data_IF_037210218288
#
_entry.id   IF_037210218288
#
_cell.length_a   1.000
_cell.length_b   1.000
_cell.length_c   1.000
_cell.angle_alpha   90.00
_cell.angle_beta   90.00
_cell.angle_gamma   90.00
#
_symmetry.space_group_name_H-M   'P 1'
#
loop_
_entity.id
_entity.type
_entity.pdbx_description
1 polymer ?
#
# COMPACT_ATOMS: atom_id res chain seq x y z
N UNK A 1 -58.89 34.03 32.66
CA UNK A 1 -58.30 32.15 33.11
C UNK A 1 -57.32 31.59 31.55
N UNK A 2 -56.31 32.26 31.42
CA UNK A 2 -55.02 30.92 30.84
C UNK A 2 -54.29 29.82 31.39
N UNK A 3 -54.28 28.89 30.59
CA UNK A 3 -54.16 27.79 31.31
C UNK A 3 -52.83 27.51 31.30
N UNK A 4 -52.52 27.40 32.84
CA UNK A 4 -50.87 27.12 33.29
C UNK A 4 -50.38 25.86 32.73
N UNK A 5 -51.19 25.03 31.67
CA UNK A 5 -50.19 23.79 31.30
C UNK A 5 -49.51 24.35 30.31
N UNK A 6 -49.73 25.57 29.42
CA UNK A 6 -48.44 26.40 28.17
C UNK A 6 -47.66 26.46 28.88
N UNK A 7 -47.39 26.47 29.90
CA UNK A 7 -45.69 27.31 30.61
C UNK A 7 -44.67 26.20 30.45
N UNK A 8 -45.05 25.33 30.98
CA UNK A 8 -44.28 24.19 31.14
C UNK A 8 -44.40 23.38 29.56
N UNK A 9 -45.03 23.86 28.92
CA UNK A 9 -44.43 23.09 27.43
C UNK A 9 -43.54 23.93 26.66
N UNK A 10 -43.86 25.32 26.62
CA UNK A 10 -42.58 26.28 26.39
C UNK A 10 -41.66 26.27 27.22
N UNK A 11 -41.57 26.45 28.38
CA UNK A 11 -40.22 26.40 29.09
C UNK A 11 -39.33 24.78 28.47
N UNK A 12 -39.75 23.38 28.51
CA UNK A 12 -39.25 22.63 28.00
C UNK A 12 -38.44 22.97 26.72
N UNK A 13 -39.38 23.13 25.56
CA UNK A 13 -39.07 23.42 24.23
C UNK A 13 -37.34 23.76 24.15
N UNK A 14 -37.48 25.28 25.79
CA UNK A 14 -36.19 26.07 25.23
C UNK A 14 -35.26 25.53 25.93
N UNK A 15 -35.34 24.95 27.27
CA UNK A 15 -34.18 23.50 27.39
C UNK A 15 -33.72 22.44 26.60
N UNK A 16 -34.32 21.89 25.66
CA UNK A 16 -34.00 21.23 24.83
C UNK A 16 -33.06 21.86 23.68
N UNK A 17 -33.94 23.33 23.30
CA UNK A 17 -33.07 23.86 22.21
C UNK A 17 -31.43 24.26 22.69
N UNK A 18 -31.67 24.44 23.99
CA UNK A 18 -30.67 25.36 24.60
C UNK A 18 -29.12 24.15 24.94
N UNK A 19 -29.63 23.10 25.06
CA UNK A 19 -28.70 21.86 25.31
C UNK A 19 -28.39 21.27 24.15
N UNK A 20 -29.19 21.54 22.86
CA UNK A 20 -28.63 21.07 21.53
C UNK A 20 -27.98 21.71 20.94
N UNK A 21 -27.56 22.86 21.31
CA UNK A 21 -26.87 24.02 21.18
C UNK A 21 -25.40 23.96 21.86
N UNK A 22 -25.25 23.60 22.58
CA UNK A 22 -24.13 23.56 23.64
C UNK A 22 -23.24 22.27 23.43
N UNK A 23 -23.84 21.10 23.42
CA UNK A 23 -23.32 19.79 23.27
C UNK A 23 -23.07 18.94 22.16
N UNK A 24 -23.22 19.78 20.84
CA UNK A 24 -22.23 19.67 19.18
C UNK A 24 -21.17 20.30 19.18
N UNK A 25 -20.38 20.63 20.13
CA UNK A 25 -18.85 21.58 20.21
C UNK A 25 -17.89 20.17 20.32
N UNK A 26 -17.98 19.11 20.38
CA UNK A 26 -16.86 17.92 20.79
C UNK A 26 -17.20 16.62 19.78
N UNK A 27 -17.89 16.65 18.56
CA UNK A 27 -18.53 15.57 17.63
C UNK A 27 -18.27 15.48 16.25
N UNK A 28 -17.20 16.22 15.60
CA UNK A 28 -16.95 16.39 14.59
C UNK A 28 -15.31 17.03 14.12
N UNK A 29 -14.87 16.13 14.89
CA UNK A 29 -13.39 15.93 14.01
C UNK A 29 -13.00 15.11 12.76
N UNK A 30 -14.06 15.32 11.67
CA UNK A 30 -14.07 15.21 10.59
C UNK A 30 -14.05 16.00 9.37
N UNK A 31 -13.21 16.18 8.97
CA UNK A 31 -13.81 17.25 7.36
C UNK A 31 -14.19 18.44 7.61
N UNK A 32 -14.00 19.69 6.98
CA UNK A 32 -13.74 20.08 5.65
C UNK A 32 -12.82 21.58 5.67
N UNK A 33 -12.29 21.28 4.36
CA UNK A 33 -11.61 22.37 3.44
C UNK A 33 -11.29 23.69 3.79
N UNK A 34 -9.85 24.22 3.45
CA UNK A 34 -9.36 25.30 3.25
C UNK A 34 -7.47 25.13 2.90
N UNK A 35 -7.95 24.85 1.40
CA UNK A 35 -7.44 26.01 0.55
C UNK A 35 -6.16 26.80 0.77
N UNK A 36 -5.32 26.71 0.76
CA UNK A 36 -4.29 27.93 0.14
C UNK A 36 -3.30 26.98 -1.37
N UNK A 37 -3.19 28.17 -2.07
CA UNK A 37 -2.53 28.16 -3.29
C UNK A 37 -2.09 29.23 -3.29
N UNK A 38 -0.95 29.68 -4.17
CA UNK A 38 -0.15 28.84 -4.84
C UNK A 38 1.46 29.27 -4.60
N UNK A 39 2.43 28.42 -4.26
CA UNK A 39 3.80 28.24 -4.86
C UNK A 39 3.98 27.72 -5.64
N UNK A 40 4.15 27.35 -6.97
CA UNK A 40 3.92 26.72 -8.06
C UNK A 40 5.72 26.13 -8.40
N UNK A 41 5.62 24.29 -7.84
CA UNK A 41 6.44 23.93 -9.05
C UNK A 41 5.86 22.58 -9.79
N UNK A 42 6.28 22.23 -10.55
CA UNK A 42 5.11 21.62 -11.55
C UNK A 42 4.94 20.13 -11.23
N UNK A 43 3.24 20.25 -11.72
CA UNK A 43 2.64 19.13 -11.42
C UNK A 43 3.25 17.27 -11.61
N UNK A 44 2.49 16.54 -10.67
CA UNK A 44 2.59 15.41 -10.76
C UNK A 44 1.23 15.01 -10.51
N UNK A 45 0.29 14.46 -10.76
CA UNK A 45 -0.84 13.39 -10.53
C UNK A 45 -0.59 12.86 -8.89
N UNK A 46 -1.22 12.68 -7.80
CA UNK A 46 -1.80 11.74 -7.36
C UNK A 46 -2.05 10.53 -7.23
N UNK A 47 -1.69 9.85 -8.56
CA UNK A 47 -1.77 8.45 -8.80
C UNK A 47 -2.32 7.33 -7.59
N UNK A 48 -3.60 7.84 -7.71
CA UNK A 48 -4.01 6.77 -6.51
C UNK A 48 -4.03 5.42 -6.67
N UNK A 49 -3.14 5.09 -5.84
CA UNK A 49 -2.63 3.27 -6.36
C UNK A 49 -3.82 2.62 -5.91
N UNK A 50 -4.18 1.87 -7.00
CA UNK A 50 -4.65 0.73 -7.63
C UNK A 50 -4.53 -0.24 -6.84
N UNK A 51 -5.09 -1.18 -5.40
CA UNK A 51 -4.43 -2.34 -4.62
C UNK A 51 -5.55 -3.32 -5.04
N UNK A 52 -4.94 -4.50 -5.21
CA UNK A 52 -5.44 -5.80 -5.10
C UNK A 52 -5.22 -6.74 -4.43
N UNK A 53 -6.43 -7.82 -4.25
CA UNK A 53 -5.67 -9.04 -3.40
C UNK A 53 -5.04 -10.24 -3.58
N UNK A 54 -3.91 -10.39 -3.21
CA UNK A 54 -3.13 -11.25 -3.72
C UNK A 54 -2.95 -12.21 -2.97
N UNK A 55 -3.11 -13.36 -2.69
CA UNK A 55 -3.42 -14.78 -2.29
C UNK A 55 -3.61 -14.32 -0.71
N UNK A 56 -2.55 -13.99 0.00
CA UNK A 56 -2.79 -13.52 1.84
C UNK A 56 -2.04 -11.79 1.88
N UNK A 57 -1.61 -11.38 0.96
CA UNK A 57 -1.56 -9.61 0.89
C UNK A 57 -2.26 -9.03 -0.44
N UNK A 58 -1.88 -7.83 -0.19
CA UNK A 58 -2.22 -7.08 -0.91
C UNK A 58 -1.13 -6.30 -1.60
N UNK A 59 -1.41 -5.81 -2.86
CA UNK A 59 -0.32 -5.55 -3.85
C UNK A 59 -0.83 -4.50 -4.74
N UNK A 60 -0.05 -3.64 -5.47
CA UNK A 60 -0.43 -2.78 -6.74
C UNK A 60 -1.24 -3.16 -8.25
N UNK A 61 -2.02 -3.43 -8.64
CA UNK A 61 -2.59 -3.64 -10.33
C UNK A 61 -1.61 -4.21 -11.12
N UNK A 62 -0.38 -3.19 -10.93
CA UNK A 62 0.33 -2.90 -11.99
C UNK A 62 1.30 -4.28 -11.87
N UNK A 63 1.21 -4.72 -10.91
CA UNK A 63 2.49 -5.88 -10.42
C UNK A 63 1.29 -7.35 -10.60
N UNK A 64 0.13 -7.53 -10.38
CA UNK A 64 -0.83 -9.19 -10.76
C UNK A 64 -0.42 -10.05 -11.25
N UNK A 65 -0.92 -9.26 -12.66
CA UNK A 65 -0.10 -10.41 -13.36
C UNK A 65 1.13 -10.78 -13.67
N UNK A 66 1.84 -9.96 -13.50
CA UNK A 66 3.05 -10.57 -13.05
C UNK A 66 3.51 -11.12 -12.20
N UNK A 67 3.15 -11.13 -11.08
CA UNK A 67 3.42 -12.18 -9.94
C UNK A 67 2.81 -13.21 -9.98
N UNK A 68 1.69 -13.57 -10.67
CA UNK A 68 0.82 -14.61 -10.98
C UNK A 68 1.29 -15.31 -11.97
N UNK A 69 1.94 -14.65 -13.18
CA UNK A 69 3.20 -15.74 -14.00
C UNK A 69 4.15 -15.57 -13.40
N UNK A 70 5.05 -15.53 -12.61
CA UNK A 70 6.15 -15.97 -11.79
C UNK A 70 5.76 -16.87 -10.83
N UNK A 71 4.74 -16.92 -10.20
CA UNK A 71 4.45 -17.74 -8.76
C UNK A 71 4.23 -19.19 -10.11
N UNK A 72 3.67 -18.94 -10.83
CA UNK A 72 2.93 -20.43 -12.04
C UNK A 72 4.58 -20.85 -12.51
N UNK A 73 5.26 -19.65 -13.09
CA UNK A 73 6.08 -20.46 -13.30
C UNK A 73 7.82 -21.05 -12.23
N UNK A 74 7.32 -20.59 -11.10
CA UNK A 74 8.30 -20.93 -9.83
C UNK A 74 7.85 -22.43 -9.81
N UNK A 75 6.47 -22.84 -9.56
CA UNK A 75 5.54 -23.73 -9.32
C UNK A 75 6.09 -24.75 -10.31
N UNK A 76 6.52 -24.54 -11.64
CA UNK A 76 6.77 -25.39 -12.94
C UNK A 76 8.18 -25.93 -12.62
N UNK A 77 9.14 -25.10 -11.91
CA UNK A 77 10.62 -25.43 -11.53
C UNK A 77 10.25 -25.80 -9.98
N UNK A 78 9.20 -26.48 -9.21
CA UNK A 78 9.09 -26.86 -8.33
C UNK A 78 9.33 -26.37 -7.02
N UNK A 79 9.34 -24.74 -7.27
CA UNK A 79 9.86 -23.88 -5.98
C UNK A 79 8.20 -23.22 -5.43
N UNK A 80 7.98 -23.37 -4.14
CA UNK A 80 7.05 -22.79 -3.66
C UNK A 80 7.30 -21.46 -3.49
N UNK A 81 6.79 -20.04 -3.90
CA UNK A 81 6.68 -19.00 -3.37
C UNK A 81 6.13 -18.77 -2.15
N UNK A 82 6.28 -18.48 -1.31
CA UNK A 82 5.34 -17.73 -0.27
C UNK A 82 5.68 -16.09 0.38
N UNK A 83 4.73 -15.45 -0.31
CA UNK A 83 4.60 -14.34 0.38
C UNK A 83 4.22 -13.56 1.58
N UNK A 84 4.96 -13.13 2.40
CA UNK A 84 4.99 -12.55 3.79
C UNK A 84 4.59 -11.32 3.75
N UNK A 85 4.74 -10.24 2.98
CA UNK A 85 4.39 -9.00 3.06
C UNK A 85 4.66 -8.50 1.60
N UNK A 86 3.86 -7.36 1.36
CA UNK A 86 3.12 -6.56 0.14
C UNK A 86 2.76 -5.20 0.68
N UNK A 87 1.92 -4.76 0.27
CA UNK A 87 0.80 -3.22 0.73
C UNK A 87 1.23 -3.67 2.51
N UNK A 88 1.53 -2.20 2.84
CA UNK A 88 1.66 -1.87 4.30
C UNK A 88 0.97 -0.38 4.36
N UNK A 89 -0.64 -0.45 5.04
CA UNK A 89 -1.00 1.15 5.26
C UNK A 89 -0.19 1.80 6.23
N UNK A 90 0.37 1.23 7.45
CA UNK A 90 1.13 2.18 8.38
C UNK A 90 2.93 1.92 7.65
N UNK A 91 3.16 1.66 6.68
CA UNK A 91 4.46 1.32 6.33
C UNK A 91 5.12 2.71 6.30
N UNK A 92 6.31 2.08 5.29
CA UNK A 92 7.35 3.36 4.43
C UNK A 92 6.54 3.50 2.71
N UNK A 93 6.42 4.63 2.21
CA UNK A 93 6.28 4.60 1.58
C UNK A 93 6.42 4.05 0.12
N UNK A 94 7.42 3.13 0.05
CA UNK A 94 7.84 1.89 -0.80
C UNK A 94 6.17 0.90 -0.33
N UNK A 95 6.34 0.37 0.67
CA UNK A 95 5.72 -0.61 1.14
C UNK A 95 4.35 -0.14 1.26
N UNK A 96 3.70 1.29 1.13
CA UNK A 96 2.12 1.39 0.60
C UNK A 96 2.33 1.49 -0.94
N UNK A 97 3.12 1.64 -1.55
CA UNK A 97 2.85 1.68 -3.20
C UNK A 97 2.72 0.34 -3.58
N UNK A 98 2.55 -0.36 -2.62
CA UNK A 98 2.03 -2.26 -2.99
C UNK A 98 3.07 -2.68 -4.09
N UNK A 99 3.89 -2.35 -4.48
CA UNK A 99 4.96 -3.43 -5.51
C UNK A 99 6.07 -3.64 -4.68
N UNK A 100 6.47 -3.15 -3.28
CA UNK A 100 7.32 -4.09 -2.70
C UNK A 100 6.84 -5.15 -1.97
N UNK A 101 7.66 -6.55 -2.69
CA UNK A 101 7.11 -7.38 -2.35
C UNK A 101 8.23 -8.59 -1.36
N UNK A 102 7.99 -9.20 -0.10
CA UNK A 102 8.67 -10.05 0.48
C UNK A 102 8.26 -11.38 0.82
N UNK A 103 9.48 -12.17 -0.54
CA UNK A 103 9.05 -13.41 -0.41
C UNK A 103 9.81 -14.40 0.87
N UNK A 104 9.47 -16.01 0.58
CA UNK A 104 10.35 -16.80 2.00
C UNK A 104 9.36 -18.20 1.34
N UNK A 105 9.74 -19.01 2.69
CA UNK A 105 9.10 -20.49 2.95
C UNK A 105 8.48 -20.55 3.98
N UNK A 106 7.85 -21.69 3.77
CA UNK A 106 7.64 -21.87 5.20
C UNK A 106 8.47 -22.90 6.02
N UNK A 107 9.26 -23.57 5.26
CA UNK A 107 10.65 -24.55 5.78
C UNK A 107 11.82 -23.52 5.54
N UNK A 108 12.55 -23.28 6.74
CA UNK A 108 13.54 -22.11 6.79
C UNK A 108 14.63 -22.31 5.79
N UNK A 109 14.81 -23.78 5.74
CA UNK A 109 15.78 -24.67 5.15
C UNK A 109 15.54 -24.09 3.69
N UNK A 110 14.23 -23.71 2.81
CA UNK A 110 14.26 -24.26 1.28
C UNK A 110 14.35 -22.81 1.20
N UNK A 111 14.29 -21.07 2.03
CA UNK A 111 14.87 -20.19 2.04
C UNK A 111 15.96 -19.94 0.45
N UNK A 112 16.92 -20.63 0.73
CA UNK A 112 18.20 -20.44 -0.18
C UNK A 112 17.84 -20.61 -1.49
N UNK A 113 16.80 -21.62 -1.64
CA UNK A 113 16.76 -22.39 -3.37
C UNK A 113 15.98 -21.21 -3.64
N UNK A 114 15.02 -20.49 -2.92
CA UNK A 114 14.00 -19.40 -3.50
C UNK A 114 14.71 -18.37 -3.92
N UNK A 115 15.70 -18.02 -2.78
CA UNK A 115 16.35 -16.56 -3.23
C UNK A 115 17.39 -17.03 -4.46
N UNK A 116 17.93 -18.27 -4.43
CA UNK A 116 18.67 -18.74 -5.98
C UNK A 116 17.80 -18.96 -6.68
N UNK A 117 16.34 -19.15 -6.79
CA UNK A 117 15.72 -18.64 -8.13
C UNK A 117 15.41 -17.70 -8.56
N UNK A 118 15.08 -16.60 -7.15
CA UNK A 118 14.00 -15.44 -7.30
C UNK A 118 15.53 -14.49 -8.05
N UNK A 119 16.66 -14.47 -7.73
CA UNK A 119 17.69 -13.61 -8.29
C UNK A 119 18.11 -14.33 -10.14
N UNK A 120 18.00 -15.86 -10.02
CA UNK A 120 17.75 -15.83 -11.78
C UNK A 120 16.55 -15.67 -12.49
N UNK A 121 15.51 -15.48 -12.04
CA UNK A 121 14.51 -15.70 -12.71
C UNK A 121 13.59 -14.14 -12.55
N UNK A 122 13.64 -13.35 -11.31
CA UNK A 122 12.21 -12.59 -11.10
C UNK A 122 12.20 -11.37 -12.08
N UNK A 123 13.59 -10.72 -12.52
CA UNK A 123 13.73 -10.17 -13.35
C UNK A 123 13.07 -10.42 -14.64
N UNK A 124 12.44 -11.13 -14.97
CA UNK A 124 11.50 -11.72 -16.07
C UNK A 124 9.88 -11.11 -16.08
N UNK A 125 9.62 -11.43 -15.27
CA UNK A 125 8.56 -11.08 -14.56
C UNK A 125 8.35 -9.56 -13.77
N UNK A 126 9.34 -8.63 -14.18
CA UNK A 126 9.50 -7.35 -13.35
C UNK A 126 9.86 -6.87 -12.37
N UNK A 127 10.70 -8.04 -11.65
CA UNK A 127 10.63 -7.70 -10.08
C UNK A 127 12.66 -7.88 -9.93
N UNK A 128 12.84 -6.74 -9.19
CA UNK A 128 14.27 -6.58 -9.15
C UNK A 128 14.82 -6.76 -7.56
N UNK A 129 15.50 -6.80 -7.15
CA UNK A 129 16.24 -7.31 -5.59
C UNK A 129 16.31 -5.75 -5.51
N UNK A 130 15.26 -5.48 -4.16
CA UNK A 130 15.73 -4.12 -3.58
C UNK A 130 16.70 -3.45 -3.03
N UNK A 131 17.38 -4.54 -2.01
CA UNK A 131 19.08 -4.18 -1.44
C UNK A 131 19.63 -5.30 -1.46
N UNK A 132 20.92 -4.72 -2.06
CA UNK A 132 22.04 -6.02 -2.11
C UNK A 132 22.11 -7.09 -0.61
N UNK A 133 22.14 -6.54 0.59
CA UNK A 133 21.84 -6.84 1.73
C UNK A 133 20.58 -7.92 1.98
N UNK A 134 19.70 -7.81 1.08
CA UNK A 134 18.40 -8.68 1.75
C UNK A 134 17.92 -9.27 0.18
N UNK A 135 18.38 -10.43 0.57
CA UNK A 135 17.93 -11.47 -1.23
C UNK A 135 15.85 -11.63 -0.24
N UNK A 136 15.76 -10.99 0.22
CA UNK A 136 14.19 -11.49 -0.04
C UNK A 136 12.88 -10.57 -0.03
N UNK A 137 13.38 -9.24 -0.14
CA UNK A 137 13.16 -8.12 -0.82
C UNK A 137 12.96 -7.53 -2.20
N UNK A 138 11.67 -8.00 -2.99
CA UNK A 138 11.71 -7.32 -4.45
C UNK A 138 11.08 -6.37 -4.60
N UNK A 139 11.49 -5.13 -5.76
CA UNK A 139 10.44 -4.29 -6.45
C UNK A 139 9.88 -4.39 -7.47
N UNK A 140 8.71 -4.29 -7.67
CA UNK A 140 8.10 -4.60 -8.83
C UNK A 140 8.83 -3.09 -9.92
N UNK A 141 9.36 -3.08 -11.09
CA UNK A 141 9.64 -2.14 -11.98
C UNK A 141 9.38 -2.26 -13.34
N UNK A 142 8.67 -3.38 -13.71
CA UNK A 142 8.11 -3.26 -14.89
C UNK A 142 9.33 -4.23 -15.47
N UNK A 143 9.04 -5.30 -16.45
CA UNK A 143 10.10 -6.23 -17.45
C UNK A 143 10.99 -5.59 -17.89
N UNK A 144 11.17 -4.73 -18.45
CA UNK A 144 12.14 -4.16 -19.36
C UNK A 144 13.05 -3.08 -18.61
N UNK A 145 12.78 -2.67 -17.38
CA UNK A 145 13.46 -2.02 -16.50
C UNK A 145 14.39 -2.91 -15.59
N UNK A 146 13.31 -3.93 -15.02
CA UNK A 146 13.79 -4.97 -14.47
C UNK A 146 15.18 -5.41 -14.79
N UNK A 147 14.82 -5.69 -16.55
CA UNK A 147 15.97 -6.46 -17.63
C UNK A 147 17.20 -5.84 -17.14
N UNK A 148 16.82 -4.23 -17.80
CA UNK A 148 18.40 -3.53 -17.61
C UNK A 148 18.96 -3.61 -16.12
N UNK A 149 18.13 -3.32 -14.92
CA UNK A 149 19.04 -3.32 -13.80
C UNK A 149 19.75 -4.61 -13.65
N UNK A 150 19.13 -5.55 -14.34
CA UNK A 150 19.96 -6.75 -13.72
C UNK A 150 21.26 -7.12 -14.70
N UNK A 151 20.98 -7.26 -16.17
CA UNK A 151 21.96 -6.77 -16.94
C UNK A 151 23.22 -6.07 -16.68
N UNK A 152 23.24 -5.17 -15.72
CA UNK A 152 24.18 -4.00 -15.56
C UNK A 152 23.99 -4.81 -14.26
N UNK A 153 23.86 -5.50 -13.78
CA UNK A 153 24.23 -6.21 -12.33
C UNK A 153 24.03 -5.28 -11.21
N UNK A 154 23.08 -4.54 -10.78
CA UNK A 154 22.39 -3.43 -9.96
C UNK A 154 21.13 -4.12 -9.48
N UNK A 155 21.68 -3.98 -7.95
CA UNK A 155 20.31 -4.03 -7.07
C UNK A 155 19.09 -2.49 -7.65
N UNK A 156 18.07 -2.27 -7.13
CA UNK A 156 17.06 -1.56 -7.43
C UNK A 156 17.93 -0.20 -6.61
N UNK A 157 18.12 0.05 -5.26
CA UNK A 157 18.87 0.73 -4.75
C UNK A 157 20.18 1.60 -5.48
N UNK A 158 20.95 0.63 -5.66
CA UNK A 158 21.77 1.16 -6.76
C UNK A 158 21.70 1.62 -7.85
N UNK A 159 20.94 1.52 -8.66
CA UNK A 159 19.94 1.86 -10.08
C UNK A 159 19.70 3.35 -9.47
N UNK A 160 18.62 3.47 -8.27
CA UNK A 160 18.40 5.12 -8.24
C UNK A 160 19.56 5.82 -7.97
N UNK A 161 20.41 5.29 -7.68
CA UNK A 161 21.69 6.60 -7.30
C UNK A 161 22.61 7.27 -8.40
N UNK A 162 22.64 6.29 -9.39
CA UNK A 162 22.87 6.55 -10.28
C UNK A 162 22.53 7.31 -11.57
#
# INVERSE_FOLDING_TARGET
MFNAKYERIIMTTIIVGIVGLLGFSEYYCFQDEKKEKPQETPVSKVESVELEPFKNIQISSKAHEDLEKMSKSAGRDHIELLLKKGYVFDGSEEEKSGLLITFGSKDAEKNQEIYDWLEKQAYKYGFVKRYESNRSIYRYTGREEAKTIVENGLSFETYLKN
#
